data_IF_120831240563
#
_entry.id   IF_120831240563
#
_cell.length_a   1.000
_cell.length_b   1.000
_cell.length_c   1.000
_cell.angle_alpha   90.00
_cell.angle_beta   90.00
_cell.angle_gamma   90.00
#
_symmetry.space_group_name_H-M   'P 1'
#
loop_
_entity.id
_entity.type
_entity.pdbx_description
1 polymer ?
#
# COMPACT_ATOMS: atom_id res chain seq x y z
N UNK A 1 -29.02 31.28 58.06
CA UNK A 1 -29.39 30.11 58.89
C UNK A 1 -30.20 30.07 57.07
N UNK A 2 -29.60 28.72 56.23
CA UNK A 2 -28.65 28.28 55.73
C UNK A 2 -29.69 26.94 56.75
N UNK A 3 -29.32 25.66 56.16
CA UNK A 3 -29.09 24.30 56.30
C UNK A 3 -29.76 23.85 55.22
N UNK A 4 -29.04 23.44 53.89
CA UNK A 4 -28.26 22.24 53.63
C UNK A 4 -28.83 20.90 54.02
N UNK A 5 -29.53 20.30 53.17
CA UNK A 5 -29.26 18.72 53.12
C UNK A 5 -28.64 18.65 51.46
N UNK A 6 -27.26 18.00 51.42
CA UNK A 6 -26.52 17.71 49.96
C UNK A 6 -27.04 16.15 49.65
N UNK A 7 -27.52 15.98 48.32
CA UNK A 7 -27.99 14.91 48.20
C UNK A 7 -26.69 14.65 47.04
N UNK A 8 -25.67 13.62 47.26
CA UNK A 8 -24.75 13.22 46.00
C UNK A 8 -24.67 12.60 45.01
N UNK A 9 -24.46 13.87 44.19
CA UNK A 9 -24.38 13.92 42.94
C UNK A 9 -22.79 12.51 42.91
N UNK A 10 -23.09 11.51 42.55
CA UNK A 10 -22.37 10.33 41.76
C UNK A 10 -21.69 10.81 40.67
N UNK A 11 -20.23 11.34 40.91
CA UNK A 11 -19.70 11.99 39.54
C UNK A 11 -19.58 10.68 38.29
N UNK A 12 -19.82 11.10 37.09
CA UNK A 12 -19.49 9.91 36.05
C UNK A 12 -18.46 9.94 35.96
N UNK A 13 -18.45 8.95 36.20
CA UNK A 13 -16.48 7.96 35.92
C UNK A 13 -16.12 8.22 34.84
N UNK A 14 -14.95 8.52 34.42
CA UNK A 14 -14.05 8.44 33.32
C UNK A 14 -13.80 7.14 32.23
N UNK A 15 -14.78 7.05 31.49
CA UNK A 15 -14.82 6.34 30.22
C UNK A 15 -14.77 6.91 28.98
N UNK A 16 -14.10 8.07 28.94
CA UNK A 16 -14.43 8.70 27.61
C UNK A 16 -12.83 9.06 26.61
N UNK A 17 -11.98 8.91 27.63
CA UNK A 17 -10.23 8.87 27.61
C UNK A 17 -9.56 7.76 26.74
N UNK A 18 -9.98 6.66 26.32
CA UNK A 18 -9.34 5.15 25.82
C UNK A 18 -9.73 5.64 24.30
N UNK A 19 -10.69 6.05 23.47
CA UNK A 19 -10.65 6.27 22.21
C UNK A 19 -10.06 7.34 21.48
N UNK A 20 -9.94 8.72 22.54
CA UNK A 20 -8.88 10.10 21.77
C UNK A 20 -7.67 9.39 21.49
N UNK A 21 -6.87 8.79 22.18
CA UNK A 21 -5.39 8.32 22.11
C UNK A 21 -4.85 7.43 20.68
N UNK A 22 -6.00 6.90 20.15
CA UNK A 22 -6.04 5.67 19.00
C UNK A 22 -6.18 6.83 18.02
N UNK A 23 -7.05 8.19 17.97
CA UNK A 23 -7.24 8.79 16.79
C UNK A 23 -5.78 9.45 16.24
N UNK A 24 -5.17 10.29 17.33
CA UNK A 24 -3.92 10.63 17.42
C UNK A 24 -2.74 10.23 17.18
N UNK A 25 -2.57 8.67 17.19
CA UNK A 25 -1.23 7.40 17.21
C UNK A 25 -1.97 7.48 15.47
N UNK A 26 -2.87 7.76 15.14
CA UNK A 26 -3.17 7.46 13.83
C UNK A 26 -2.77 8.59 12.82
N UNK A 27 -3.35 9.53 13.23
CA UNK A 27 -3.00 10.70 12.34
C UNK A 27 -1.06 10.67 12.78
N UNK A 28 -0.09 10.51 13.84
CA UNK A 28 1.08 10.39 13.80
C UNK A 28 1.65 9.23 13.05
N UNK A 29 0.81 8.33 12.60
CA UNK A 29 1.40 7.18 11.61
C UNK A 29 1.42 7.52 10.34
N UNK A 30 0.17 8.40 10.44
CA UNK A 30 -0.04 9.21 8.54
C UNK A 30 0.94 9.94 8.74
N UNK A 31 1.47 10.70 9.65
CA UNK A 31 2.43 11.96 9.31
C UNK A 31 3.69 11.75 9.48
N UNK A 32 4.28 10.47 10.05
CA UNK A 32 5.84 9.81 10.06
C UNK A 32 5.99 8.98 8.96
N UNK A 33 5.01 8.62 8.23
CA UNK A 33 5.68 8.40 6.78
C UNK A 33 5.46 9.35 5.65
N UNK A 34 5.85 10.87 6.22
CA UNK A 34 5.48 11.85 5.49
C UNK A 34 6.43 12.96 5.31
N UNK A 35 7.38 12.50 6.63
CA UNK A 35 8.77 13.57 6.51
C UNK A 35 9.51 13.16 6.62
N UNK A 36 10.08 13.63 5.17
CA UNK A 36 11.76 13.57 5.00
C UNK A 36 12.20 15.36 5.01
N UNK A 37 13.32 15.52 5.96
CA UNK A 37 13.96 16.72 5.66
C UNK A 37 13.61 18.20 6.54
N UNK A 38 14.11 18.13 7.69
CA UNK A 38 14.79 19.26 7.87
C UNK A 38 15.62 19.45 9.48
N UNK A 39 17.14 19.17 9.41
CA UNK A 39 17.94 18.93 10.48
C UNK A 39 17.95 19.92 11.83
N UNK A 40 18.29 19.79 12.44
CA UNK A 40 18.63 20.56 13.98
C UNK A 40 19.32 19.45 15.05
N UNK A 41 20.85 19.57 15.28
CA UNK A 41 21.36 18.09 16.29
C UNK A 41 21.65 18.51 17.83
N UNK A 42 21.02 18.10 18.27
CA UNK A 42 20.91 17.42 19.74
C UNK A 42 20.56 16.66 20.52
N UNK A 43 20.65 15.59 20.21
CA UNK A 43 20.53 14.50 21.30
C UNK A 43 21.18 13.08 20.57
N UNK A 44 22.60 13.01 21.22
CA UNK A 44 22.80 11.17 20.94
C UNK A 44 22.07 10.57 22.22
N UNK A 45 21.38 9.17 21.40
CA UNK A 45 21.22 7.83 22.10
C UNK A 45 20.80 7.58 20.87
N UNK A 46 21.10 7.24 20.00
CA UNK A 46 21.03 6.54 18.82
C UNK A 46 20.56 5.12 19.34
N UNK A 47 18.95 4.84 19.06
CA UNK A 47 18.46 3.75 18.34
C UNK A 47 17.95 4.00 16.87
N UNK A 48 18.11 3.22 16.28
CA UNK A 48 18.57 3.41 14.63
C UNK A 48 17.16 3.48 14.05
N UNK A 49 16.68 4.52 14.05
CA UNK A 49 14.91 4.50 14.09
C UNK A 49 14.72 3.90 12.74
N UNK A 50 14.16 2.62 12.86
CA UNK A 50 13.48 2.04 12.02
C UNK A 50 12.48 2.27 11.14
N UNK A 51 12.94 2.44 10.11
CA UNK A 51 12.33 3.47 9.17
C UNK A 51 11.23 2.72 7.29
N UNK A 52 11.12 1.32 8.09
CA UNK A 52 10.55 0.37 7.08
C UNK A 52 8.89 0.14 7.41
N UNK A 53 8.14 0.35 6.72
CA UNK A 53 7.15 0.07 7.36
C UNK A 53 6.46 -1.22 6.72
N UNK A 54 5.70 -2.14 7.57
CA UNK A 54 5.15 -3.58 7.34
C UNK A 54 4.68 -3.31 6.06
N UNK A 55 4.85 -4.48 5.21
CA UNK A 55 3.45 -4.39 3.79
C UNK A 55 3.39 -6.20 4.36
N UNK A 56 1.87 -6.06 3.34
CA UNK A 56 1.32 -7.50 3.73
C UNK A 56 1.59 -8.51 3.82
N UNK A 57 3.07 -8.67 2.80
CA UNK A 57 3.67 -10.18 3.15
C UNK A 57 4.43 -10.37 4.09
N UNK A 58 4.76 -9.18 4.82
CA UNK A 58 6.04 -9.29 5.29
C UNK A 58 5.23 -9.50 7.63
N UNK A 59 3.65 -8.92 6.78
CA UNK A 59 2.57 -9.76 8.21
C UNK A 59 2.33 -10.88 7.77
N UNK A 60 2.38 -11.69 6.88
CA UNK A 60 2.31 -13.20 6.45
C UNK A 60 3.26 -13.23 6.90
N UNK A 61 5.04 -13.14 6.83
CA UNK A 61 5.92 -13.55 7.27
C UNK A 61 5.75 -14.19 8.61
N UNK A 62 5.20 -13.05 9.44
CA UNK A 62 5.39 -13.19 10.67
C UNK A 62 4.24 -13.78 11.00
N UNK A 63 3.30 -13.93 10.83
CA UNK A 63 1.89 -15.00 10.85
C UNK A 63 2.38 -16.57 11.02
N UNK A 64 3.08 -16.59 10.25
CA UNK A 64 3.90 -18.03 9.84
C UNK A 64 4.73 -18.54 11.41
N UNK A 65 4.81 -17.52 12.33
CA UNK A 65 5.51 -18.02 13.41
C UNK A 65 4.65 -18.38 14.95
N UNK A 66 3.48 -18.06 14.51
CA UNK A 66 2.51 -18.04 15.43
C UNK A 66 3.41 -18.17 16.89
N UNK A 67 2.94 -19.13 17.75
CA UNK A 67 3.17 -19.12 19.59
C UNK A 67 5.13 -18.22 19.73
N UNK A 68 5.70 -19.01 18.28
CA UNK A 68 7.75 -18.53 18.29
C UNK A 68 7.43 -16.83 17.86
N UNK A 69 5.98 -16.31 17.57
CA UNK A 69 6.59 -14.67 16.86
C UNK A 69 7.44 -13.85 18.67
N UNK A 70 8.13 -13.34 18.67
CA UNK A 70 8.78 -12.75 19.78
C UNK A 70 8.91 -10.93 19.13
N UNK A 71 9.04 -10.59 20.01
CA UNK A 71 9.24 -8.57 20.18
C UNK A 71 10.30 -8.26 19.20
N UNK A 72 11.35 -9.29 19.02
CA UNK A 72 12.43 -8.75 18.05
C UNK A 72 11.94 -9.65 16.60
N UNK A 73 11.38 -10.06 16.21
CA UNK A 73 11.01 -10.37 14.84
C UNK A 73 10.38 -9.00 14.39
N UNK A 74 10.17 -7.88 14.92
CA UNK A 74 10.07 -6.68 14.34
C UNK A 74 10.55 -5.57 14.61
N UNK A 75 12.07 -6.19 14.86
CA UNK A 75 13.45 -5.53 14.45
C UNK A 75 13.11 -4.71 13.18
N UNK A 76 13.28 -3.62 12.95
CA UNK A 76 13.84 -2.99 11.35
C UNK A 76 12.10 -2.63 10.77
N UNK A 77 11.12 -2.41 12.05
CA UNK A 77 10.26 -1.86 11.50
C UNK A 77 9.62 -0.62 12.16
N UNK A 78 9.20 0.49 11.41
CA UNK A 78 8.91 1.74 11.93
C UNK A 78 7.38 1.32 13.01
N UNK A 79 7.56 1.42 14.06
CA UNK A 79 6.80 1.22 15.38
C UNK A 79 6.72 2.24 16.21
N UNK A 80 5.29 2.67 17.05
CA UNK A 80 5.08 3.77 17.56
C UNK A 80 5.08 3.40 18.87
N UNK A 81 5.54 3.21 20.55
CA UNK A 81 5.10 2.64 21.38
C UNK A 81 3.95 3.27 21.81
N UNK A 82 3.23 3.37 21.86
CA UNK A 82 1.59 4.08 23.03
C UNK A 82 1.50 3.27 24.59
N UNK A 83 2.25 2.22 25.00
CA UNK A 83 1.85 2.10 26.45
C UNK A 83 1.74 3.54 27.55
N UNK A 84 1.55 2.91 28.59
CA UNK A 84 0.88 3.77 29.97
C UNK A 84 1.77 2.99 30.61
N UNK A 85 2.60 2.10 30.55
CA UNK A 85 3.86 1.17 31.99
C UNK A 85 4.69 0.94 31.15
N UNK A 86 5.74 1.01 31.80
CA UNK A 86 7.50 0.32 31.65
C UNK A 86 7.50 -1.00 31.26
N UNK A 87 6.27 -1.91 32.21
CA UNK A 87 6.38 -3.17 31.97
C UNK A 87 5.91 -4.03 30.75
N UNK A 88 4.91 -3.18 30.12
CA UNK A 88 3.64 -3.72 29.18
C UNK A 88 3.94 -2.59 28.13
N UNK A 89 4.12 -2.99 26.83
CA UNK A 89 4.19 -2.35 25.63
C UNK A 89 3.38 -2.55 24.51
N UNK A 90 2.53 -1.40 23.99
CA UNK A 90 1.46 -1.66 23.21
C UNK A 90 1.89 -0.86 21.87
N UNK A 91 2.63 -1.63 21.08
CA UNK A 91 3.41 -1.06 20.05
C UNK A 91 2.33 -1.27 18.31
N UNK A 92 2.55 0.12 17.90
CA UNK A 92 1.81 0.44 16.61
C UNK A 92 2.49 0.45 15.29
N UNK A 93 2.41 -0.71 14.41
CA UNK A 93 3.32 -0.75 13.05
C UNK A 93 2.20 -0.51 12.20
N UNK A 94 2.14 0.60 11.03
CA UNK A 94 1.66 0.73 10.36
C UNK A 94 2.01 -0.33 9.10
N UNK A 95 0.85 -1.13 8.56
CA UNK A 95 1.06 -1.79 7.43
C UNK A 95 0.34 -1.41 6.02
N UNK A 96 0.94 -1.51 5.03
CA UNK A 96 0.43 -1.05 4.08
C UNK A 96 -0.94 -1.11 3.55
N UNK A 97 -1.60 -0.49 2.67
CA UNK A 97 -2.91 -0.74 2.44
C UNK A 97 -4.12 -0.28 3.38
N UNK A 98 -3.27 0.49 3.94
CA UNK A 98 -4.30 0.82 5.24
C UNK A 98 -4.56 0.11 6.72
N UNK A 99 -3.94 -0.81 6.78
CA UNK A 99 -3.92 -1.59 8.11
C UNK A 99 -3.05 -1.13 9.19
N UNK A 100 -3.05 -1.38 10.18
CA UNK A 100 -2.01 -1.23 11.63
C UNK A 100 -1.94 -3.06 12.43
N UNK A 101 -0.91 -3.74 12.38
CA UNK A 101 -0.82 -3.75 13.54
C UNK A 101 -0.40 -3.62 14.83
N UNK A 102 -1.33 -4.19 16.26
CA UNK A 102 -1.24 -3.65 17.34
C UNK A 102 -0.34 -4.87 18.20
N UNK A 103 0.97 -4.80 18.52
CA UNK A 103 1.53 -5.68 19.41
C UNK A 103 1.38 -5.47 20.50
N UNK A 104 0.75 -6.17 21.69
CA UNK A 104 1.09 -6.22 22.65
C UNK A 104 1.94 -7.56 23.59
N UNK A 105 3.01 -6.90 24.20
CA UNK A 105 4.01 -7.92 24.62
C UNK A 105 4.26 -7.32 26.11
N UNK A 106 4.93 -7.92 26.67
CA UNK A 106 5.72 -7.55 28.23
C UNK A 106 7.13 -7.53 27.95
N UNK A 107 7.18 -7.54 27.33
CA UNK A 107 9.18 -7.14 26.60
C UNK A 107 9.40 -9.08 26.08
N UNK A 108 9.10 -10.03 26.96
CA UNK A 108 9.31 -11.17 26.42
C UNK A 108 8.62 -12.20 25.98
N UNK A 109 7.61 -12.05 25.81
CA UNK A 109 6.18 -12.57 24.85
C UNK A 109 5.08 -11.63 24.60
N UNK A 110 4.58 -12.18 23.28
CA UNK A 110 3.81 -11.40 22.59
C UNK A 110 2.50 -12.15 22.90
N UNK A 111 1.21 -11.34 24.23
CA UNK A 111 0.18 -11.47 24.32
C UNK A 111 -0.81 -11.35 23.43
N UNK A 112 -0.52 -10.24 22.19
CA UNK A 112 -1.38 -10.64 20.99
C UNK A 112 -0.86 -9.85 20.14
N UNK A 113 -0.86 -9.94 18.76
CA UNK A 113 -0.24 -8.99 17.49
C UNK A 113 -1.83 -9.06 16.60
N UNK A 114 -2.55 -8.10 16.20
CA UNK A 114 -3.62 -7.60 16.19
C UNK A 114 -3.67 -6.98 14.77
N UNK A 115 -3.53 -7.76 13.39
CA UNK A 115 -3.74 -6.81 12.45
C UNK A 115 -5.69 -6.35 12.21
N UNK A 116 -5.53 -5.21 11.84
CA UNK A 116 -6.91 -4.33 12.00
C UNK A 116 -6.65 -3.49 10.87
N UNK A 117 -8.04 -2.86 10.34
CA UNK A 117 -8.17 -2.14 9.19
C UNK A 117 -7.87 -0.56 10.03
N UNK A 118 -7.37 0.12 9.95
CA UNK A 118 -7.24 1.81 10.22
C UNK A 118 -8.05 2.57 10.45
N UNK A 119 -9.05 2.56 9.53
CA UNK A 119 -10.56 2.94 10.09
C UNK A 119 -11.42 2.82 10.78
N UNK A 120 -11.54 1.69 11.03
CA UNK A 120 -12.55 0.49 12.17
C UNK A 120 -12.08 1.26 13.47
N UNK A 121 -13.38 1.52 14.05
CA UNK A 121 -13.48 1.53 15.88
C UNK A 121 -12.56 0.17 16.09
N UNK A 122 -11.55 0.19 16.64
CA UNK A 122 -10.50 -0.91 17.65
C UNK A 122 -11.51 -2.48 17.55
N UNK A 123 -10.74 -3.50 17.56
CA UNK A 123 -11.01 -4.60 17.76
C UNK A 123 -11.61 -5.53 16.89
N UNK A 124 -11.98 -5.22 15.63
CA UNK A 124 -12.37 -5.79 14.94
C UNK A 124 -11.16 -6.31 14.28
N UNK A 125 -10.12 -6.33 14.33
CA UNK A 125 -9.22 -7.12 13.48
C UNK A 125 -9.22 -9.08 13.99
N UNK A 126 -7.92 -9.50 13.73
CA UNK A 126 -7.79 -11.18 13.71
C UNK A 126 -6.20 -10.79 14.44
N UNK A 127 -5.89 -11.92 15.21
CA UNK A 127 -4.82 -12.29 15.37
C UNK A 127 -3.64 -13.10 14.90
N UNK A 128 -2.99 -12.29 14.53
CA UNK A 128 -2.13 -13.09 12.94
C UNK A 128 -1.16 -14.28 12.98
N UNK A 129 -0.81 -14.37 14.47
CA UNK A 129 -0.22 -15.81 15.06
C UNK A 129 -1.02 -16.94 14.68
N UNK A 130 -2.83 -16.23 14.33
CA UNK A 130 -3.43 -17.84 14.61
C UNK A 130 -4.89 -17.87 13.83
N UNK A 131 -4.69 -16.86 13.34
CA UNK A 131 -6.05 -16.58 11.95
C UNK A 131 -5.16 -16.15 10.48
N UNK A 132 -6.10 -16.54 9.49
CA UNK A 132 -5.59 -16.14 8.54
C UNK A 132 -5.92 -14.50 7.84
N UNK A 133 -4.52 -14.11 7.48
CA UNK A 133 -3.82 -13.08 6.87
C UNK A 133 -4.92 -12.68 5.67
N UNK A 134 -5.14 -13.42 4.47
CA UNK A 134 -5.37 -13.20 3.56
C UNK A 134 -6.45 -13.40 3.49
N UNK A 135 -7.39 -14.14 4.04
CA UNK A 135 -8.84 -14.67 4.15
C UNK A 135 -9.21 -13.09 4.96
N UNK A 136 -8.32 -12.35 5.78
CA UNK A 136 -9.08 -11.03 6.57
C UNK A 136 -8.52 -10.04 5.36
N UNK A 137 -8.05 -9.94 4.74
CA UNK A 137 -7.60 -8.91 3.96
C UNK A 137 -8.49 -8.85 2.76
N UNK A 138 -8.61 -10.00 2.23
CA UNK A 138 -9.84 -10.15 1.12
C UNK A 138 -11.07 -9.83 1.21
N UNK A 139 -11.57 -10.32 2.73
CA UNK A 139 -13.21 -10.16 3.31
C UNK A 139 -13.17 -8.75 3.92
N UNK A 140 -12.36 -7.96 4.54
CA UNK A 140 -12.05 -6.34 4.62
C UNK A 140 -11.25 -5.90 3.97
N UNK A 141 -11.29 -5.39 2.43
CA UNK A 141 -10.93 -4.74 2.13
C UNK A 141 -10.38 -2.97 2.33
N UNK A 142 -9.29 -2.09 2.46
CA UNK A 142 -8.50 -1.12 3.23
C UNK A 142 -7.90 -0.50 1.98
N UNK A 143 -8.09 1.17 2.59
CA UNK A 143 -6.66 1.87 1.25
C UNK A 143 -6.30 2.63 2.45
N UNK A 144 -5.10 2.97 2.04
CA UNK A 144 -3.84 3.62 2.53
C UNK A 144 -4.27 5.03 1.80
N UNK A 145 -4.16 6.28 2.58
CA UNK A 145 -3.65 7.52 2.08
C UNK A 145 -2.91 7.66 1.89
N UNK A 146 -1.95 8.04 0.87
CA UNK A 146 -0.40 8.26 0.34
C UNK A 146 -0.83 9.72 -0.24
N UNK A 147 0.85 10.04 -0.50
CA UNK A 147 1.07 12.07 -0.13
C UNK A 147 1.15 12.30 -1.75
N UNK A 148 1.64 11.09 -2.66
CA UNK A 148 1.75 11.06 -4.40
C UNK A 148 1.88 9.71 -4.68
N UNK A 149 1.52 9.80 -5.88
CA UNK A 149 1.82 8.76 -6.85
C UNK A 149 2.74 9.11 -8.40
N UNK A 150 3.47 8.30 -8.96
CA UNK A 150 4.18 8.44 -10.34
C UNK A 150 3.84 10.37 -10.69
N UNK A 151 4.92 11.22 -9.26
CA UNK A 151 4.93 13.04 -9.75
C UNK A 151 3.36 13.52 -9.57
N UNK A 152 2.40 12.57 -9.27
CA UNK A 152 1.36 13.52 -8.73
C UNK A 152 1.07 13.17 -7.26
N UNK A 153 0.50 14.58 -6.62
CA UNK A 153 0.32 15.17 -5.33
C UNK A 153 -0.64 15.37 -5.03
N UNK A 154 -0.91 15.92 -3.70
CA UNK A 154 -1.97 16.23 -3.74
C UNK A 154 -1.50 18.57 -4.02
N UNK A 155 -2.98 19.27 -4.43
CA UNK A 155 -3.14 20.23 -5.51
C UNK A 155 -2.90 20.17 -6.95
N UNK A 156 -2.47 19.09 -7.12
CA UNK A 156 -2.22 18.59 -9.19
C UNK A 156 -3.62 18.51 -9.38
N UNK A 157 -3.61 19.36 -10.42
CA UNK A 157 -4.94 19.45 -11.42
C UNK A 157 -5.58 18.36 -12.04
N UNK A 158 -6.49 17.91 -12.12
CA UNK A 158 -6.84 16.90 -12.75
C UNK A 158 -6.67 16.52 -14.30
N UNK A 159 -6.40 17.28 -15.10
CA UNK A 159 -5.56 17.53 -16.65
C UNK A 159 -3.97 17.09 -16.38
N UNK A 160 -3.74 17.40 -15.54
CA UNK A 160 -2.44 16.81 -15.78
C UNK A 160 -1.99 15.33 -15.09
N UNK A 161 -3.54 15.01 -14.07
CA UNK A 161 -3.35 13.55 -13.41
C UNK A 161 -3.53 12.99 -15.06
N UNK A 162 -4.57 13.49 -15.96
CA UNK A 162 -5.13 12.73 -17.22
C UNK A 162 -3.92 12.75 -18.26
N UNK A 163 -2.71 13.81 -18.71
CA UNK A 163 -1.66 14.06 -19.10
C UNK A 163 -0.23 12.61 -18.90
N UNK A 164 -0.39 12.24 -17.34
CA UNK A 164 -0.07 11.39 -16.49
C UNK A 164 -0.37 10.27 -16.73
N UNK A 165 -1.34 9.72 -16.30
CA UNK A 165 -2.34 8.49 -16.13
C UNK A 165 -2.98 8.26 -16.99
N UNK A 166 -3.28 9.12 -17.91
CA UNK A 166 -4.35 8.52 -19.11
C UNK A 166 -6.00 8.85 -18.77
N UNK A 167 -6.65 7.97 -19.56
CA UNK A 167 -8.03 8.21 -19.25
C UNK A 167 -8.32 7.50 -18.06
N UNK A 168 -9.37 7.45 -16.86
CA UNK A 168 -9.87 6.71 -15.93
C UNK A 168 -9.97 4.95 -16.51
N UNK A 169 -9.48 4.38 -15.55
CA UNK A 169 -10.24 2.85 -15.93
C UNK A 169 -12.04 3.03 -15.14
N UNK A 170 -12.54 3.94 -13.79
CA UNK A 170 -13.35 4.13 -13.96
C UNK A 170 -13.62 5.07 -13.27
N UNK A 171 -15.08 5.31 -12.60
CA UNK A 171 -14.98 6.96 -11.61
C UNK A 171 -15.60 6.81 -10.22
N UNK A 172 -15.29 7.12 -9.46
CA UNK A 172 -16.20 7.22 -8.11
C UNK A 172 -17.79 7.89 -8.41
N UNK A 173 -18.71 6.84 -7.57
CA UNK A 173 -20.00 6.71 -8.15
C UNK A 173 -20.36 7.59 -6.18
N UNK A 174 -19.92 9.03 -6.41
CA UNK A 174 -20.34 9.73 -5.37
C UNK A 174 -19.59 11.45 -4.97
N UNK A 175 -18.20 10.91 -4.25
CA UNK A 175 -17.11 11.75 -4.31
C UNK A 175 -16.69 12.22 -5.98
N UNK A 176 -16.41 13.15 -5.63
CA UNK A 176 -15.23 12.94 -7.42
C UNK A 176 -14.45 12.66 -7.40
N UNK A 177 -14.01 11.48 -8.44
CA UNK A 177 -12.56 11.18 -7.99
C UNK A 177 -12.40 9.91 -9.22
N UNK A 178 -10.91 9.60 -9.98
CA UNK A 178 -10.57 8.78 -10.72
C UNK A 178 -10.06 7.63 -10.32
N UNK A 179 -10.43 6.54 -10.68
CA UNK A 179 -9.69 4.96 -10.23
C UNK A 179 -8.90 4.72 -11.49
N UNK A 180 -7.44 4.28 -11.23
CA UNK A 180 -6.65 3.73 -12.31
C UNK A 180 -6.24 2.20 -11.11
N UNK A 181 -6.30 1.05 -12.11
CA UNK A 181 -6.02 -0.25 -11.86
C UNK A 181 -4.39 -0.75 -11.97
N UNK A 182 -3.66 -1.28 -11.49
CA UNK A 182 -2.54 -1.58 -11.72
C UNK A 182 -2.23 -3.04 -12.41
N UNK A 183 -1.10 -3.38 -12.21
CA UNK A 183 -0.77 -4.91 -12.92
C UNK A 183 -0.57 -5.83 -11.77
N UNK A 184 -1.17 -5.63 -10.71
CA UNK A 184 -1.19 -6.25 -9.79
C UNK A 184 -2.25 -6.59 -8.84
N UNK A 185 -2.91 -5.85 -9.62
CA UNK A 185 -4.58 -5.70 -8.98
C UNK A 185 -4.99 -4.42 -8.02
N UNK A 186 -4.03 -4.07 -7.33
CA UNK A 186 -4.06 -2.73 -6.65
C UNK A 186 -4.98 -1.52 -7.66
N UNK A 187 -5.55 -0.38 -6.82
CA UNK A 187 -6.01 0.37 -7.48
C UNK A 187 -5.35 1.53 -6.56
N UNK A 188 -5.57 2.70 -7.49
CA UNK A 188 -5.29 4.52 -7.32
C UNK A 188 -6.16 4.77 -7.36
N UNK A 189 -6.80 6.14 -6.64
CA UNK A 189 -7.80 6.50 -6.69
C UNK A 189 -7.15 7.97 -6.43
N UNK A 190 -7.89 9.14 -7.20
CA UNK A 190 -7.37 10.35 -6.91
C UNK A 190 -8.80 11.57 -6.52
N UNK A 191 -9.18 11.59 -5.15
CA UNK A 191 -9.87 12.46 -5.21
C UNK A 191 -9.85 13.78 -5.21
N UNK A 192 -11.09 14.59 -5.99
CA UNK A 192 -10.49 15.80 -6.14
C UNK A 192 -11.52 16.71 -5.42
N UNK A 193 -11.31 18.26 -5.18
CA UNK A 193 -11.85 19.03 -4.64
C UNK A 193 -12.65 19.86 -5.46
N UNK A 194 -13.48 20.40 -5.38
CA UNK A 194 -14.38 21.29 -6.31
C UNK A 194 -14.08 21.49 -7.60
N UNK A 195 -12.89 22.43 -7.22
CA UNK A 195 -12.47 23.44 -8.26
C UNK A 195 -11.16 22.13 -8.92
N UNK A 196 -11.30 20.63 -8.93
CA UNK A 196 -10.68 19.84 -9.88
C UNK A 196 -9.50 19.63 -9.49
N UNK A 197 -8.73 19.82 -8.05
CA UNK A 197 -7.11 19.89 -8.06
C UNK A 197 -7.49 18.54 -7.17
N UNK A 198 -6.38 17.58 -7.11
CA UNK A 198 -6.46 16.33 -5.96
C UNK A 198 -6.55 16.75 -4.30
N UNK A 199 -7.32 16.04 -3.59
CA UNK A 199 -7.52 16.46 -2.46
C UNK A 199 -6.86 15.23 -1.80
N UNK A 200 -7.13 14.19 -2.23
CA UNK A 200 -6.54 12.98 -1.78
C UNK A 200 -5.79 11.96 -2.36
N UNK A 201 -5.45 11.19 -2.40
CA UNK A 201 -4.95 10.12 -2.86
C UNK A 201 -5.15 8.74 -2.39
N UNK A 202 -5.73 7.52 -2.78
CA UNK A 202 -5.77 6.20 -2.06
C UNK A 202 -5.24 5.31 -2.90
N UNK A 203 -4.39 4.60 -2.15
CA UNK A 203 -3.91 2.96 -2.88
C UNK A 203 -4.16 2.06 -1.85
N UNK A 204 -5.41 1.25 -2.43
CA UNK A 204 -5.57 0.14 -1.88
C UNK A 204 -4.41 -1.48 -1.79
N UNK A 205 -4.25 -2.36 -1.36
CA UNK A 205 -3.52 -3.90 -1.69
C UNK A 205 -4.29 -4.35 -2.73
N UNK A 206 -3.57 -4.94 -3.80
CA UNK A 206 -3.83 -5.83 -4.83
C UNK A 206 -3.00 -7.15 -4.62
N UNK A 207 -2.63 -8.13 -5.30
CA UNK A 207 -2.51 -9.42 -5.18
C UNK A 207 -0.97 -9.39 -5.50
N UNK A 208 -0.35 -10.80 -4.75
CA UNK A 208 0.76 -10.58 -4.55
C UNK A 208 1.65 -11.20 -5.36
N UNK A 209 2.63 -10.54 -6.10
CA UNK A 209 2.92 -10.81 -7.43
C UNK A 209 4.34 -12.36 -7.19
N UNK A 210 4.08 -13.00 -7.46
CA UNK A 210 4.68 -15.03 -7.42
C UNK A 210 5.69 -14.92 -7.97
N UNK A 211 5.77 -14.89 -9.82
CA UNK A 211 6.46 -14.61 -11.02
C UNK A 211 5.81 -13.37 -11.95
N UNK A 212 6.97 -12.85 -12.79
CA UNK A 212 6.76 -12.53 -13.89
C UNK A 212 7.41 -13.39 -14.90
N UNK A 213 6.75 -14.01 -15.93
CA UNK A 213 7.44 -14.73 -17.53
C UNK A 213 6.93 -14.01 -18.35
N UNK A 214 7.93 -13.89 -19.64
CA UNK A 214 7.94 -13.00 -20.18
C UNK A 214 8.16 -13.92 -21.69
N UNK A 215 7.51 -13.67 -22.90
CA UNK A 215 7.95 -14.84 -24.18
C UNK A 215 8.45 -13.98 -24.71
N UNK A 216 8.94 -13.81 -25.79
CA UNK A 216 9.48 -13.12 -26.95
C UNK A 216 8.60 -13.92 -28.08
N UNK A 217 7.50 -12.85 -28.96
CA UNK A 217 7.17 -14.13 -30.07
C UNK A 217 8.09 -14.44 -31.10
N UNK A 218 8.74 -13.77 -31.71
CA UNK A 218 9.44 -14.03 -32.76
C UNK A 218 10.69 -15.20 -32.35
N UNK A 219 11.18 -16.10 -31.52
CA UNK A 219 12.08 -16.63 -31.47
C UNK A 219 11.61 -17.63 -30.02
N UNK A 220 10.71 -17.73 -29.38
CA UNK A 220 10.02 -18.02 -28.39
C UNK A 220 11.05 -18.06 -27.20
N UNK A 221 12.37 -17.27 -26.91
CA UNK A 221 12.97 -16.94 -26.18
C UNK A 221 12.08 -16.33 -24.80
N UNK A 222 12.26 -17.19 -23.57
CA UNK A 222 11.17 -17.15 -22.33
C UNK A 222 12.32 -16.68 -21.18
N UNK A 223 12.10 -15.43 -20.46
CA UNK A 223 12.73 -15.04 -19.20
C UNK A 223 11.40 -15.59 -17.77
N UNK A 224 11.79 -15.43 -16.81
CA UNK A 224 11.43 -15.93 -15.53
C UNK A 224 11.85 -14.73 -14.34
N UNK A 225 11.19 -14.31 -13.94
CA UNK A 225 11.60 -13.44 -12.78
C UNK A 225 10.57 -13.90 -11.61
N UNK A 226 11.06 -14.40 -10.21
CA UNK A 226 10.69 -14.80 -9.13
C UNK A 226 11.37 -14.13 -8.20
N UNK A 227 12.52 -13.09 -7.92
CA UNK A 227 12.76 -12.81 -6.55
C UNK A 227 12.26 -11.26 -6.45
N UNK A 228 11.61 -10.95 -5.22
CA UNK A 228 10.70 -9.83 -5.28
C UNK A 228 11.63 -8.37 -5.67
N UNK A 229 12.40 -8.04 -6.21
CA UNK A 229 13.47 -7.02 -6.61
C UNK A 229 13.26 -6.70 -7.75
N UNK A 230 13.04 -8.46 -8.70
CA UNK A 230 13.26 -8.06 -9.79
C UNK A 230 11.97 -8.06 -10.72
N UNK A 231 10.82 -8.87 -9.82
CA UNK A 231 9.32 -8.43 -9.92
C UNK A 231 8.85 -7.72 -9.80
N UNK A 232 9.18 -7.06 -8.66
CA UNK A 232 8.77 -5.15 -8.24
C UNK A 232 9.23 -3.85 -8.50
N UNK A 233 9.99 -4.26 -9.54
CA UNK A 233 10.99 -3.56 -10.82
C UNK A 233 10.27 -3.59 -12.50
N UNK A 234 9.87 -4.81 -12.68
CA UNK A 234 9.39 -4.97 -13.90
C UNK A 234 7.88 -4.25 -13.78
N UNK A 235 7.18 -4.75 -12.57
CA UNK A 235 6.04 -4.32 -12.69
C UNK A 235 5.40 -2.82 -12.00
N UNK A 236 6.70 -2.41 -11.55
CA UNK A 236 6.54 -0.80 -11.20
C UNK A 236 7.16 -0.13 -13.13
N UNK A 237 8.11 -0.72 -13.62
CA UNK A 237 8.07 -0.67 -15.32
C UNK A 237 6.74 -0.60 -16.24
N UNK A 238 6.12 -1.65 -15.71
CA UNK A 238 4.60 -2.03 -16.16
C UNK A 238 3.53 -0.83 -15.95
N UNK A 239 3.67 -0.17 -14.41
CA UNK A 239 2.61 0.71 -14.20
C UNK A 239 3.05 2.09 -14.67
N UNK A 240 4.28 2.42 -15.29
CA UNK A 240 4.67 3.68 -15.59
C UNK A 240 3.78 3.78 -17.16
N UNK A 241 3.00 3.71 -17.01
CA UNK A 241 1.85 3.76 -18.53
C UNK A 241 0.67 4.77 -18.08
N UNK A 242 0.35 5.01 -19.16
CA UNK A 242 -1.10 6.25 -19.58
C UNK A 242 -1.93 4.89 -20.63
N UNK A 243 -3.92 4.87 -19.19
CA UNK A 243 -3.98 4.11 -20.21
C UNK A 243 -5.22 5.28 -21.53
N UNK A 244 -5.52 4.23 -22.72
CA UNK A 244 -6.05 5.16 -23.70
C UNK A 244 -7.33 4.17 -24.34
N UNK A 245 -8.42 5.27 -24.58
CA UNK A 245 -9.65 4.28 -25.50
C UNK A 245 -9.09 4.28 -26.74
N UNK A 246 -7.78 4.67 -27.37
CA UNK A 246 -7.09 4.56 -28.59
C UNK A 246 -7.47 3.62 -29.49
N UNK A 247 -8.46 3.22 -30.34
CA UNK A 247 -8.33 2.36 -31.60
C UNK A 247 -7.37 2.36 -32.26
N UNK A 248 -6.05 1.42 -31.82
CA UNK A 248 -4.62 0.97 -32.01
C UNK A 248 -4.28 -0.26 -33.29
N UNK A 249 -4.26 0.34 -34.13
CA UNK A 249 -4.09 -0.91 -35.32
C UNK A 249 -2.81 -1.90 -34.88
N UNK A 250 -2.61 -2.87 -34.40
CA UNK A 250 -1.83 -3.92 -34.01
C UNK A 250 -1.03 -4.70 -34.98
N UNK A 251 0.00 -5.06 -35.35
CA UNK A 251 0.86 -6.18 -35.39
C UNK A 251 1.01 -7.47 -34.20
N UNK A 252 1.34 -8.25 -34.81
CA UNK A 252 1.47 -9.07 -33.91
C UNK A 252 1.97 -8.91 -32.86
N UNK A 253 2.07 -9.00 -31.22
CA UNK A 253 3.17 -8.32 -29.98
C UNK A 253 3.92 -9.01 -30.28
N UNK A 254 5.03 -8.32 -29.57
CA UNK A 254 6.80 -8.21 -29.12
C UNK A 254 6.85 -9.33 -28.49
N UNK A 255 6.23 -9.39 -26.89
CA UNK A 255 6.34 -10.09 -26.06
C UNK A 255 4.77 -10.80 -25.26
N UNK A 256 4.53 -11.89 -25.22
CA UNK A 256 3.60 -12.21 -23.69
C UNK A 256 4.28 -11.95 -22.48
N UNK A 257 3.33 -11.35 -21.94
CA UNK A 257 3.77 -11.27 -20.03
C UNK A 257 2.43 -11.65 -19.41
N UNK A 258 3.20 -12.40 -18.62
CA UNK A 258 2.36 -13.67 -17.86
C UNK A 258 2.60 -12.93 -16.14
N UNK A 259 1.65 -12.33 -15.47
CA UNK A 259 1.98 -11.96 -14.20
C UNK A 259 1.12 -13.32 -13.40
N UNK A 260 2.05 -13.81 -12.76
CA UNK A 260 1.79 -14.85 -11.57
C UNK A 260 1.63 -14.54 -10.50
N UNK A 261 0.45 -14.68 -9.65
CA UNK A 261 0.33 -14.56 -8.29
C UNK A 261 0.42 -15.66 -7.15
N UNK A 262 -0.14 -15.22 -5.93
CA UNK A 262 0.67 -16.68 -4.72
C UNK A 262 -0.92 -17.39 -5.13
N UNK A 263 -1.77 -16.78 -4.81
CA UNK A 263 -3.59 -17.28 -4.97
C UNK A 263 -3.51 -18.23 -6.26
N UNK A 264 -2.55 -18.88 -6.54
CA UNK A 264 -2.50 -19.24 -8.25
C UNK A 264 -2.90 -18.82 -9.54
N UNK A 265 -3.60 -17.53 -8.89
CA UNK A 265 -4.27 -17.05 -11.02
C UNK A 265 -2.98 -15.90 -11.12
N UNK A 266 -3.49 -15.34 -12.49
CA UNK A 266 -2.93 -15.42 -13.08
C UNK A 266 -3.14 -13.98 -14.41
N UNK A 267 -2.63 -13.09 -14.61
CA UNK A 267 -2.88 -11.73 -15.69
C UNK A 267 -1.79 -11.95 -16.84
N UNK A 268 -2.40 -11.57 -17.87
CA UNK A 268 -1.60 -11.52 -19.38
C UNK A 268 -2.04 -10.52 -19.89
N UNK A 269 -0.59 -10.40 -20.43
CA UNK A 269 -0.29 -9.04 -21.15
C UNK A 269 0.46 -8.83 -22.32
N UNK A 270 -0.42 -8.33 -23.42
CA UNK A 270 0.34 -8.13 -24.86
C UNK A 270 1.54 -7.03 -24.51
N UNK A 271 2.41 -7.06 -24.39
CA UNK A 271 3.86 -6.26 -25.27
C UNK A 271 4.13 -6.20 -26.14
N UNK A 272 3.75 -4.82 -27.04
CA UNK A 272 4.89 -3.75 -27.73
C UNK A 272 6.01 -2.91 -27.44
N UNK A 273 7.10 -3.85 -27.53
CA UNK A 273 8.04 -2.91 -27.30
C UNK A 273 8.67 -2.55 -28.63
N UNK A 274 8.29 -1.42 -29.13
CA UNK A 274 9.05 -0.73 -30.37
C UNK A 274 10.37 -1.25 -30.51
N UNK A 275 11.20 -1.20 -31.63
CA UNK A 275 12.74 -1.49 -31.59
C UNK A 275 13.48 0.31 -31.17
N UNK A 276 12.58 1.17 -31.63
CA UNK A 276 12.98 2.68 -31.66
C UNK A 276 13.12 2.68 -30.06
N UNK A 277 13.98 3.25 -29.22
CA UNK A 277 13.81 3.35 -27.88
C UNK A 277 13.13 5.16 -27.67
N UNK A 278 12.58 5.61 -28.74
CA UNK A 278 12.04 6.83 -29.05
C UNK A 278 10.63 6.80 -28.78
N UNK A 279 10.04 5.88 -28.91
CA UNK A 279 8.66 5.12 -29.29
C UNK A 279 8.03 4.46 -27.89
N UNK A 280 6.92 5.37 -27.42
CA UNK A 280 6.46 4.74 -26.66
C UNK A 280 5.57 3.67 -27.07
N UNK A 281 6.05 2.53 -26.32
CA UNK A 281 5.12 1.32 -26.11
C UNK A 281 3.85 1.17 -25.85
N UNK A 282 3.41 -0.13 -25.78
CA UNK A 282 1.86 -0.46 -25.66
C UNK A 282 2.17 -1.77 -25.37
N UNK A 283 1.04 -1.65 -24.02
CA UNK A 283 0.43 -3.05 -23.21
C UNK A 283 -1.11 -2.53 -23.60
N UNK A 284 -1.54 -3.89 -23.23
CA UNK A 284 -2.69 -4.50 -23.48
C UNK A 284 -3.18 -5.89 -23.16
N UNK A 285 -4.28 -6.06 -22.36
CA UNK A 285 -4.97 -7.07 -21.93
C UNK A 285 -5.80 -7.23 -22.72
N UNK A 286 -7.48 -8.17 -22.55
CA UNK A 286 -8.21 -8.21 -23.01
C UNK A 286 -9.37 -7.29 -23.14
N UNK A 287 -9.29 -5.87 -22.57
CA UNK A 287 -10.21 -5.07 -22.38
C UNK A 287 -9.48 -3.52 -22.36
N UNK A 288 -8.31 -3.60 -22.24
CA UNK A 288 -7.50 -2.61 -21.92
C UNK A 288 -6.50 -2.06 -22.76
N UNK A 289 -5.93 -0.79 -23.19
CA UNK A 289 -4.50 -0.17 -23.26
C UNK A 289 -4.02 1.07 -22.60
N UNK A 290 -2.73 0.79 -22.74
CA UNK A 290 -1.78 1.48 -22.48
C UNK A 290 -0.90 1.58 -23.19
N UNK A 291 -0.20 3.19 -23.12
CA UNK A 291 0.90 3.75 -23.52
C UNK A 291 2.04 3.51 -22.43
N UNK A 292 2.97 2.94 -22.55
CA UNK A 292 4.23 2.93 -21.67
C UNK A 292 5.11 3.91 -22.24
N UNK A 293 5.59 4.25 -20.75
CA UNK A 293 6.56 5.40 -21.41
C UNK A 293 7.84 4.87 -21.78
N UNK A 294 8.41 5.71 -22.86
CA UNK A 294 10.36 5.70 -22.99
C UNK A 294 11.17 5.01 -21.77
N UNK A 295 11.10 5.71 -20.52
CA UNK A 295 11.86 4.83 -19.43
C UNK A 295 11.72 3.56 -18.96
N UNK A 296 9.82 3.48 -18.97
CA UNK A 296 9.61 1.86 -18.74
C UNK A 296 10.30 1.12 -19.93
N UNK A 297 9.91 1.28 -20.90
CA UNK A 297 10.25 0.61 -22.11
C UNK A 297 11.62 0.02 -22.02
N UNK A 298 12.72 1.19 -21.99
CA UNK A 298 14.06 0.21 -21.60
C UNK A 298 14.53 0.45 -20.34
N UNK A 299 13.82 0.26 -19.71
CA UNK A 299 14.30 -0.50 -18.43
C UNK A 299 13.58 -1.91 -18.91
N UNK A 300 12.42 -2.82 -19.37
CA UNK A 300 12.30 -3.51 -19.39
C UNK A 300 13.24 -4.20 -20.59
N UNK A 301 13.24 -3.43 -21.87
CA UNK A 301 14.42 -4.10 -22.43
C UNK A 301 15.73 -4.33 -22.24
N UNK A 302 16.37 -3.41 -20.97
CA UNK A 302 16.76 -3.92 -20.32
C UNK A 302 17.38 -4.92 -19.68
N UNK A 303 16.06 -5.36 -18.88
CA UNK A 303 15.50 -6.66 -18.05
C UNK A 303 15.57 -7.69 -18.93
N UNK A 304 15.52 -7.84 -20.37
CA UNK A 304 15.02 -9.26 -21.14
C UNK A 304 16.07 -9.07 -22.26
N UNK A 305 17.77 -8.72 -21.76
CA UNK A 305 18.69 -8.43 -22.66
C UNK A 305 19.12 -10.03 -22.01
#
# INVERSE_FOLDING_TARGET
>A
MKDRIAGNLLKPAIWVMAASVVIVAVSVIGFLSGKQSASDPQNNMQEEAATKKLSVREVRTLSEKGDRLRFEDFKGFSGIDVSSNLDYHIMLYGVEGGYRLIVRTDGEKIDSAQLERIWDSGGSGIDIRYNDVDEFIESHPSNEEIESWRGIGIGTPRNEVHDIMGEPDSMLSGLWGDIYGLVNESIVIFYYDPDGNVQQIKKDVGKEISSIEVVRESDNKQWTFSDDAATGLFASALNQRARTDAVIDIRPRDYLVIIHFYDDTYEEYSLWADEDANVRGVLMNDDKTWLLYTDAISLIKEMLK
#
